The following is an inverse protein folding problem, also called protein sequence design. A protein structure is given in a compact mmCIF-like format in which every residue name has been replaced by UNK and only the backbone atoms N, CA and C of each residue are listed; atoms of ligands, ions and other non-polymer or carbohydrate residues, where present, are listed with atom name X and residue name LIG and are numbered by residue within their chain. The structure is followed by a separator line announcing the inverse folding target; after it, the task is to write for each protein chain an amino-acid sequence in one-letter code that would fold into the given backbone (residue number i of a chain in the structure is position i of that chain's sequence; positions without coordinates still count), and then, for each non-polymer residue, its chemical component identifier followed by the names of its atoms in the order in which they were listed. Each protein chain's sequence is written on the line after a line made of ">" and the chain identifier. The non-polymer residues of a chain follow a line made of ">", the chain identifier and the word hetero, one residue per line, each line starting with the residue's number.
data_IF_984689666516
#
_entry.id   IF_984689666516
#
_cell.length_a   1.000
_cell.length_b   1.000
_cell.length_c   1.000
_cell.angle_alpha   90.00
_cell.angle_beta   90.00
_cell.angle_gamma   90.00
#
_symmetry.space_group_name_H-M   'P 1'
#
loop_
_entity.id
_entity.type
_entity.pdbx_description
1 polymer ?
#
# COMPACT_ATOMS: atom_id res chain seq x y z
N UNK A 1 24.38 -2.25 -23.96
CA UNK A 1 23.15 -2.04 -22.62
C UNK A 1 24.41 -2.89 -22.10
N UNK A 2 24.68 -2.34 -20.72
CA UNK A 2 25.26 -3.17 -19.55
C UNK A 2 24.27 -3.91 -19.11
N UNK A 3 23.82 -5.10 -18.31
CA UNK A 3 23.55 -5.92 -17.38
C UNK A 3 22.41 -5.02 -16.84
N UNK A 4 23.49 -4.17 -15.77
CA UNK A 4 23.17 -2.98 -15.15
C UNK A 4 22.06 -2.33 -15.27
N UNK A 5 21.86 -1.52 -16.26
CA UNK A 5 20.80 -1.20 -16.92
C UNK A 5 19.25 -1.49 -17.26
N UNK A 6 19.72 -2.43 -17.68
CA UNK A 6 18.31 -3.45 -18.23
C UNK A 6 17.50 -4.25 -16.79
N UNK A 7 18.07 -4.27 -15.16
CA UNK A 7 17.33 -4.19 -14.14
C UNK A 7 16.65 -3.16 -13.34
N UNK A 8 17.12 -1.95 -13.67
CA UNK A 8 16.67 -0.66 -13.55
C UNK A 8 15.73 -0.29 -14.31
N UNK A 9 15.55 -0.43 -15.97
CA UNK A 9 14.56 -0.02 -16.58
C UNK A 9 13.66 -0.95 -16.37
N UNK A 10 13.67 -2.45 -16.17
CA UNK A 10 12.79 -3.27 -15.75
C UNK A 10 11.86 -2.73 -14.48
N UNK A 11 12.62 -2.06 -13.06
CA UNK A 11 11.81 -1.51 -12.18
C UNK A 11 11.31 -0.63 -12.53
N UNK A 12 12.17 0.28 -13.45
CA UNK A 12 10.83 1.72 -13.62
C UNK A 12 9.42 1.36 -14.49
N UNK A 13 9.66 0.22 -15.36
CA UNK A 13 8.66 -0.31 -15.81
C UNK A 13 7.48 -0.66 -15.27
N UNK A 14 8.19 -1.67 -14.36
CA UNK A 14 7.37 -2.38 -12.79
C UNK A 14 6.52 -1.33 -11.76
N UNK A 15 6.91 -0.22 -11.58
CA UNK A 15 6.86 1.05 -10.56
C UNK A 15 5.60 1.47 -11.24
N UNK A 16 5.91 2.15 -12.36
CA UNK A 16 4.81 2.80 -12.88
C UNK A 16 4.21 1.98 -13.13
N UNK A 17 3.73 0.92 -13.91
CA UNK A 17 2.70 0.23 -13.92
C UNK A 17 1.37 0.07 -12.33
N UNK A 18 2.55 -0.44 -11.25
CA UNK A 18 1.97 -0.47 -10.27
C UNK A 18 1.46 0.67 -9.35
N UNK A 19 1.85 1.86 -10.04
CA UNK A 19 1.17 3.00 -9.78
C UNK A 19 -0.03 4.11 -10.43
N UNK A 20 -0.17 2.81 -11.71
CA UNK A 20 -1.33 2.87 -12.59
C UNK A 20 -2.62 2.09 -11.88
N UNK A 21 -2.42 1.28 -10.99
CA UNK A 21 -3.30 0.31 -10.71
C UNK A 21 -3.78 1.37 -9.47
N UNK A 22 -2.89 1.87 -8.89
CA UNK A 22 -2.95 3.14 -7.27
C UNK A 22 -4.25 3.72 -8.10
N UNK A 23 -3.65 4.47 -8.84
CA UNK A 23 -4.64 5.68 -9.50
C UNK A 23 -5.81 5.17 -10.19
N UNK A 24 -5.96 3.94 -10.76
CA UNK A 24 -7.36 3.78 -11.31
C UNK A 24 -8.16 3.18 -9.92
N UNK A 25 -7.47 2.60 -9.17
CA UNK A 25 -8.35 2.03 -7.99
C UNK A 25 -8.54 3.17 -6.74
N UNK A 26 -8.20 4.07 -6.35
CA UNK A 26 -8.54 5.39 -5.50
C UNK A 26 -9.00 6.60 -6.32
N UNK A 27 -9.93 6.54 -7.74
CA UNK A 27 -10.28 7.17 -8.26
C UNK A 27 -12.51 6.42 -7.80
N UNK A 28 -11.81 4.82 -7.27
CA UNK A 28 -13.11 3.93 -7.31
C UNK A 28 -13.57 4.05 -5.40
N UNK A 29 -12.33 4.57 -4.70
CA UNK A 29 -12.63 4.32 -3.79
C UNK A 29 -12.21 5.59 -2.10
N UNK A 30 -11.34 6.43 -2.69
CA UNK A 30 -11.24 7.89 -2.53
C UNK A 30 -12.70 8.45 -2.62
N UNK A 31 -13.27 9.00 -0.69
CA UNK A 31 -13.96 10.34 -1.34
C UNK A 31 -12.64 11.44 -1.46
N UNK A 32 -13.40 11.75 -2.09
CA UNK A 32 -12.47 13.49 -2.82
C UNK A 32 -11.54 14.48 -2.11
N UNK A 33 -11.92 14.13 -0.46
CA UNK A 33 -11.12 14.83 0.13
C UNK A 33 -10.01 13.75 0.90
N UNK A 34 -10.45 12.07 1.21
CA UNK A 34 -8.99 11.82 1.45
C UNK A 34 -8.82 9.93 0.90
N UNK A 35 -7.35 10.43 0.68
CA UNK A 35 -7.16 8.91 0.02
C UNK A 35 -7.18 7.65 0.69
N UNK A 36 -6.84 7.69 1.90
CA UNK A 36 -7.34 7.28 3.08
C UNK A 36 -8.07 6.01 3.77
N UNK A 37 -9.11 6.93 2.82
CA UNK A 37 -10.90 6.99 3.49
C UNK A 37 -11.50 4.99 3.99
N UNK A 38 -11.10 4.65 2.95
CA UNK A 38 -11.29 2.82 3.27
C UNK A 38 -10.26 2.27 4.43
N UNK A 39 -9.15 2.75 4.35
CA UNK A 39 -8.47 2.45 5.80
C UNK A 39 -8.58 2.87 6.78
N UNK A 40 -9.11 3.78 7.04
CA UNK A 40 -9.96 4.48 8.28
C UNK A 40 -10.97 3.96 8.93
N UNK A 41 -11.91 3.75 8.02
CA UNK A 41 -13.27 2.93 8.17
C UNK A 41 -12.93 1.83 9.05
N UNK A 42 -12.13 1.09 9.64
CA UNK A 42 -11.79 -0.24 10.66
C UNK A 42 -11.15 0.53 11.38
N UNK A 43 -10.74 1.82 11.68
CA UNK A 43 -10.11 2.59 12.61
C UNK A 43 -11.78 2.83 13.23
N UNK A 44 -12.35 3.82 12.57
CA UNK A 44 -13.51 4.62 13.27
C UNK A 44 -14.59 3.46 13.94
N UNK A 45 -14.70 2.40 13.18
CA UNK A 45 -15.65 1.03 13.58
C UNK A 45 -14.84 0.46 15.16
N UNK A 46 -13.80 1.16 15.52
CA UNK A 46 -12.69 0.49 16.73
C UNK A 46 -11.99 -0.85 16.51
N UNK A 47 -12.03 -1.32 15.33
CA UNK A 47 -11.83 -2.83 14.86
C UNK A 47 -10.02 -2.70 15.21
N UNK A 48 -9.44 -2.05 14.64
CA UNK A 48 -7.95 -1.93 14.72
C UNK A 48 -7.39 -0.26 14.14
N UNK A 49 -6.34 -0.15 13.88
CA UNK A 49 -5.28 1.29 13.38
C UNK A 49 -5.49 0.87 12.36
N UNK A 50 -5.38 1.84 11.38
CA UNK A 50 -5.24 2.03 9.92
C UNK A 50 -4.20 1.44 9.14
N UNK A 51 -3.00 1.90 9.90
CA UNK A 51 -1.25 1.38 9.34
C UNK A 51 -1.02 -0.42 9.68
N UNK A 52 -1.83 -0.94 10.86
CA UNK A 52 -2.36 -2.44 11.29
C UNK A 52 -3.64 -3.21 9.81
N UNK A 53 -4.36 -2.32 9.53
CA UNK A 53 -5.68 -2.35 8.70
C UNK A 53 -4.71 -3.29 7.37
N UNK A 54 -3.54 -2.12 7.02
CA UNK A 54 -2.54 -2.10 5.48
C UNK A 54 -1.90 -3.32 5.80
N UNK A 55 -1.14 -2.93 6.69
CA UNK A 55 -0.13 -4.97 6.87
C UNK A 55 -0.95 -5.83 7.03
N UNK A 56 -2.43 -6.21 7.85
CA UNK A 56 -2.68 -7.41 7.35
C UNK A 56 -3.23 -7.55 6.04
N UNK A 57 -3.55 -6.22 4.87
CA UNK A 57 -3.49 -6.44 3.28
C UNK A 57 -1.60 -6.98 2.84
N UNK A 58 -1.02 -6.49 3.60
CA UNK A 58 0.23 -6.52 2.97
C UNK A 58 0.33 -7.85 2.82
N UNK A 59 0.39 -8.20 4.36
CA UNK A 59 0.42 -9.95 4.89
C UNK A 59 -0.50 -10.83 3.83
N UNK A 60 -1.87 -10.94 3.92
CA UNK A 60 -2.06 -11.36 2.56
C UNK A 60 -1.63 -11.74 1.18
N UNK A 61 -1.10 -10.58 0.78
CA UNK A 61 -0.53 -10.65 -0.51
C UNK A 61 0.87 -11.06 -0.38
N UNK A 62 1.38 -11.29 1.16
CA UNK A 62 2.91 -12.23 1.06
C UNK A 62 2.64 -13.43 1.02
N UNK A 63 1.62 -13.60 2.00
CA UNK A 63 0.98 -15.17 1.99
C UNK A 63 0.51 -15.84 1.09
N UNK A 64 0.07 -14.56 -0.14
CA UNK A 64 -0.42 -16.08 -1.64
C UNK A 64 0.76 -15.70 -2.17
N UNK A 65 1.93 -15.12 -2.36
CA UNK A 65 3.26 -15.25 -2.75
C UNK A 65 3.83 -16.23 -2.52
N UNK A 66 4.37 -16.71 -0.86
CA UNK A 66 5.10 -17.54 -0.63
C UNK A 66 3.96 -19.01 -1.18
N UNK A 67 2.75 -18.85 -1.31
CA UNK A 67 2.00 -20.40 -1.50
C UNK A 67 2.46 -20.28 -3.12
N UNK A 68 3.09 -19.62 -3.97
CA UNK A 68 2.80 -19.67 -5.11
C UNK A 68 4.49 -20.32 -5.05
N UNK A 69 5.85 -19.69 -5.01
CA UNK A 69 6.54 -19.68 -4.23
C UNK A 69 6.95 -21.44 -4.04
N UNK A 70 5.93 -22.30 -3.27
CA UNK A 70 5.55 -23.63 -2.32
C UNK A 70 5.28 -24.00 -3.88
N UNK A 71 4.23 -23.59 -4.48
CA UNK A 71 3.56 -25.05 -5.07
C UNK A 71 4.20 -24.67 -6.43
N UNK A 72 4.45 -23.78 -7.13
CA UNK A 72 4.91 -23.04 -8.35
C UNK A 72 3.62 -23.27 -9.40
N UNK A 73 2.29 -22.92 -8.73
CA UNK A 73 1.21 -22.34 -9.14
C UNK A 73 0.11 -21.39 -8.58
N UNK A 74 -0.86 -20.87 -9.09
CA UNK A 74 -1.78 -20.29 -8.59
C UNK A 74 -3.13 -21.27 -8.04
N UNK A 75 -3.59 -21.12 -7.20
CA UNK A 75 -4.90 -22.00 -7.19
C UNK A 75 -5.69 -20.67 -7.81
N UNK A 76 -5.56 -20.06 -7.89
CA UNK A 76 -6.66 -18.73 -8.54
C UNK A 76 -5.99 -18.50 -10.13
N UNK A 77 -6.45 -19.15 -11.21
CA UNK A 77 -5.95 -19.12 -12.02
C UNK A 77 -5.60 -17.33 -12.91
N UNK A 78 -6.84 -16.63 -12.83
CA UNK A 78 -6.90 -15.17 -12.76
C UNK A 78 -6.10 -13.98 -12.38
N UNK A 79 -5.02 -14.59 -11.25
CA UNK A 79 -3.94 -13.69 -10.55
C UNK A 79 -2.34 -13.85 -10.90
N UNK A 80 -2.05 -12.67 -11.48
CA UNK A 80 -0.95 -13.23 -12.28
C UNK A 80 0.40 -13.29 -10.58
N UNK A 81 1.27 -13.80 -10.73
CA UNK A 81 2.62 -13.15 -9.85
C UNK A 81 2.76 -11.42 -9.57
N UNK A 82 2.98 -11.20 -11.28
CA UNK A 82 3.65 -10.07 -11.06
C UNK A 82 2.55 -9.01 -10.76
N UNK A 83 1.03 -9.31 -10.88
CA UNK A 83 0.23 -8.33 -9.83
C UNK A 83 -0.19 -8.65 -8.84
N UNK A 84 0.26 -9.35 -7.81
CA UNK A 84 0.52 -9.69 -6.31
C UNK A 84 1.79 -8.70 -6.49
N UNK A 85 3.07 -8.92 -6.62
CA UNK A 85 4.25 -8.14 -6.55
C UNK A 85 3.67 -6.24 -7.00
N UNK A 86 2.91 -6.15 -8.10
CA UNK A 86 2.33 -4.88 -7.82
C UNK A 86 1.77 -4.50 -6.96
N UNK A 87 0.94 -5.18 -6.28
CA UNK A 87 0.12 -5.01 -4.86
C UNK A 87 0.88 -4.71 -3.72
N UNK A 88 1.89 -5.55 -3.50
CA UNK A 88 2.78 -5.58 -2.53
C UNK A 88 3.75 -3.91 -2.66
N UNK A 89 4.13 -3.74 -3.97
CA UNK A 89 4.48 -2.66 -4.00
C UNK A 89 3.59 -1.26 -3.31
N UNK A 90 2.43 -1.46 -3.72
CA UNK A 90 1.38 -0.64 -3.69
C UNK A 90 1.27 -0.60 -2.69
N UNK A 91 1.02 -1.55 -1.57
CA UNK A 91 0.87 -1.14 -0.27
C UNK A 91 1.63 -1.06 0.84
N UNK A 92 2.86 -1.30 0.41
CA UNK A 92 4.30 -0.47 1.35
C UNK A 92 4.71 0.81 0.81
N UNK A 93 3.99 1.17 -0.57
CA UNK A 93 4.16 2.82 -0.39
C UNK A 93 2.89 3.05 0.76
N UNK A 94 1.81 2.75 0.43
CA UNK A 94 0.39 3.27 0.87
C UNK A 94 0.38 3.29 2.50
N UNK A 95 1.75 2.29 3.31
CA UNK A 95 1.57 1.68 4.47
C UNK A 95 2.65 3.26 5.01
N UNK A 96 3.74 3.37 4.14
CA UNK A 96 4.98 4.28 4.34
C UNK A 96 3.99 6.14 4.51
N UNK A 97 2.94 5.95 3.59
CA UNK A 97 1.97 7.48 3.35
C UNK A 97 1.21 7.52 4.54
N UNK A 98 0.40 6.93 4.80
CA UNK A 98 -0.40 6.48 6.02
C UNK A 98 0.35 6.59 8.00
N UNK A 99 1.50 6.02 7.47
CA UNK A 99 2.68 6.63 8.96
C UNK A 99 3.23 8.20 9.03
N UNK A 100 3.72 8.48 7.50
CA UNK A 100 3.67 9.67 7.75
C UNK A 100 2.63 10.87 7.70
N UNK A 101 1.65 10.41 7.48
CA UNK A 101 0.37 11.47 7.95
C UNK A 101 -0.10 11.17 9.42
N UNK A 102 0.11 10.25 10.12
CA UNK A 102 -0.30 10.02 11.13
C UNK A 102 0.84 11.30 12.41
N UNK A 103 2.09 10.68 11.99
CA UNK A 103 3.32 11.76 12.60
C UNK A 103 2.87 13.42 12.51
N UNK A 104 2.61 13.61 11.06
CA UNK A 104 2.40 14.91 10.85
C UNK A 104 1.07 15.78 11.60
N UNK A 105 0.30 14.47 11.81
CA UNK A 105 -0.81 15.25 12.95
C UNK A 105 -0.77 15.54 14.45
N UNK A 106 -0.24 14.18 14.65
CA UNK A 106 0.73 13.88 15.83
C UNK A 106 1.60 15.57 16.70
N UNK A 107 2.74 15.93 15.71
CA UNK A 107 3.14 17.05 15.70
C UNK A 107 2.49 17.89 15.60
N UNK A 108 1.56 18.40 14.77
CA UNK A 108 0.34 19.61 15.00
C UNK A 108 -0.23 19.39 15.89
N UNK A 109 -1.31 18.42 16.24
CA UNK A 109 -1.67 18.45 17.43
C UNK A 109 -0.58 19.02 18.79
N UNK A 110 0.38 18.34 18.73
CA UNK A 110 1.61 19.22 20.37
C UNK A 110 1.91 20.20 20.02
N UNK A 111 1.55 21.33 18.86
CA UNK A 111 2.09 22.40 18.76
C UNK A 111 0.96 23.13 19.17
N UNK A 112 -0.04 22.49 18.87
CA UNK A 112 -0.96 23.64 19.19
C UNK A 112 -1.51 23.42 20.92
N UNK A 113 -1.19 22.20 21.45
CA UNK A 113 -1.83 21.96 22.96
C UNK A 113 -0.40 22.43 23.84
N UNK A 114 0.74 23.21 23.33
CA UNK A 114 1.80 24.12 23.71
C UNK A 114 1.31 25.33 23.65
N UNK A 115 0.95 25.99 22.66
CA UNK A 115 0.66 27.24 21.99
C UNK A 115 -0.75 27.89 23.00
N UNK A 116 -1.88 27.33 23.11
CA UNK A 116 -3.13 27.06 23.74
C UNK A 116 -3.08 27.35 25.11
N UNK A 117 -1.91 26.27 25.69
CA UNK A 117 -1.91 26.20 27.37
C UNK A 117 -1.22 27.09 28.10
#
# INVERSE_FOLDING_TARGET
>A
MKKRDELVDFLKGLYAEALDIVELKNTDYATDDDPLSNFHLVEELGIVETEKAIFVRLSDKYARLANFLKRGDFTVKDERIEDTIKDLINYAGILLYAIKKRKAKEEEDDLFDYNVG
#
